data_IF_365910136761
#
_entry.id   IF_365910136761
#
_cell.length_a   1.000
_cell.length_b   1.000
_cell.length_c   1.000
_cell.angle_alpha   90.00
_cell.angle_beta   90.00
_cell.angle_gamma   90.00
#
_symmetry.space_group_name_H-M   'P 1'
#
loop_
_entity.id
_entity.type
_entity.pdbx_description
1 polymer ?
#
# COMPACT_ATOMS: atom_id res chain seq x y z
N UNK A 1 8.93 -59.98 -33.17
CA UNK A 1 9.73 -58.99 -33.70
C UNK A 1 8.94 -58.12 -34.28
N UNK A 2 9.26 -56.83 -33.98
CA UNK A 2 8.13 -55.67 -34.61
C UNK A 2 8.56 -54.44 -34.06
N UNK A 3 8.75 -53.46 -34.46
CA UNK A 3 9.78 -52.33 -33.96
C UNK A 3 9.22 -51.08 -33.62
N UNK A 4 9.91 -50.45 -32.57
CA UNK A 4 10.52 -49.23 -31.81
C UNK A 4 9.74 -48.04 -32.36
N UNK A 5 8.20 -47.62 -31.91
CA UNK A 5 8.22 -46.26 -32.23
C UNK A 5 7.29 -45.29 -30.91
N UNK A 6 8.72 -44.68 -30.42
CA UNK A 6 7.95 -43.92 -29.70
C UNK A 6 7.87 -42.49 -29.62
N UNK A 7 6.91 -41.62 -29.99
CA UNK A 7 6.67 -40.77 -30.46
C UNK A 7 6.67 -39.84 -29.14
N UNK A 8 7.55 -39.37 -29.12
CA UNK A 8 8.32 -38.29 -28.49
C UNK A 8 7.22 -36.96 -29.36
N UNK A 9 6.19 -36.38 -28.67
CA UNK A 9 5.63 -35.25 -28.76
C UNK A 9 5.92 -34.33 -27.88
N UNK A 10 5.75 -33.04 -28.32
CA UNK A 10 6.19 -31.57 -27.83
C UNK A 10 5.77 -31.51 -26.37
N UNK A 11 6.22 -31.79 -25.45
CA UNK A 11 6.31 -31.94 -23.87
C UNK A 11 6.72 -30.62 -23.33
N UNK A 12 8.13 -30.51 -23.93
CA UNK A 12 9.27 -29.43 -23.23
C UNK A 12 8.30 -27.99 -23.65
N UNK A 13 8.17 -27.70 -24.63
CA UNK A 13 7.67 -26.41 -25.25
C UNK A 13 5.88 -26.16 -24.51
N UNK A 14 5.12 -27.18 -24.02
CA UNK A 14 3.97 -27.31 -23.41
C UNK A 14 4.71 -26.63 -21.86
N UNK A 15 5.19 -27.79 -21.42
CA UNK A 15 5.72 -27.41 -20.26
C UNK A 15 6.43 -25.63 -20.23
N UNK A 16 7.10 -25.59 -20.88
CA UNK A 16 7.34 -24.28 -20.72
C UNK A 16 6.63 -23.12 -20.40
N UNK A 17 5.54 -23.31 -21.50
CA UNK A 17 4.29 -22.17 -21.58
C UNK A 17 3.40 -22.19 -20.53
N UNK A 18 3.24 -23.78 -19.62
CA UNK A 18 2.59 -23.15 -18.58
C UNK A 18 3.44 -22.92 -17.27
N UNK A 19 4.71 -22.97 -17.39
CA UNK A 19 5.58 -22.46 -16.46
C UNK A 19 5.69 -20.70 -16.77
N UNK A 20 6.20 -20.51 -17.59
CA UNK A 20 6.10 -18.69 -17.84
C UNK A 20 4.34 -18.30 -17.60
N UNK A 21 3.37 -18.93 -18.03
CA UNK A 21 1.84 -18.23 -17.17
C UNK A 21 1.60 -18.50 -15.66
N UNK A 22 2.09 -19.74 -15.17
CA UNK A 22 2.38 -19.51 -13.82
C UNK A 22 3.44 -18.34 -13.04
N UNK A 23 4.16 -18.24 -13.80
CA UNK A 23 5.26 -17.04 -13.35
C UNK A 23 4.65 -15.69 -13.30
N UNK A 24 3.65 -15.37 -14.53
CA UNK A 24 3.04 -13.74 -14.49
C UNK A 24 1.96 -13.94 -13.16
N UNK A 25 1.56 -15.36 -13.19
CA UNK A 25 0.30 -15.45 -12.00
C UNK A 25 0.70 -14.97 -10.82
N UNK A 26 2.21 -14.87 -10.44
CA UNK A 26 2.63 -15.15 -9.35
C UNK A 26 2.77 -12.73 -8.99
N UNK A 27 3.26 -12.02 -10.06
CA UNK A 27 3.71 -10.97 -10.58
C UNK A 27 2.41 -9.83 -10.31
N UNK A 28 2.15 -10.02 -8.55
CA UNK A 28 1.26 -8.88 -8.35
C UNK A 28 1.97 -8.16 -8.39
N UNK A 29 2.00 -6.68 -9.26
CA UNK A 29 2.64 -5.13 -9.02
C UNK A 29 2.37 -4.90 -7.44
N UNK A 30 3.72 -4.37 -6.58
CA UNK A 30 3.96 -3.91 -5.51
C UNK A 30 3.26 -2.25 -5.19
N UNK A 31 1.92 -2.18 -4.93
CA UNK A 31 1.76 -0.86 -4.64
C UNK A 31 2.32 0.05 -4.02
N UNK A 32 2.31 1.37 -4.57
CA UNK A 32 3.90 2.60 -4.87
C UNK A 32 2.67 3.36 -4.05
N UNK A 33 3.13 3.84 -2.50
CA UNK A 33 2.40 4.93 -1.87
C UNK A 33 3.71 6.17 -1.31
N UNK A 34 3.65 7.36 -0.96
CA UNK A 34 4.12 8.20 -0.30
C UNK A 34 4.87 8.13 1.20
N UNK A 35 5.96 7.89 1.38
CA UNK A 35 6.36 8.03 2.55
C UNK A 35 6.74 9.33 3.42
N UNK A 36 6.18 9.32 4.28
CA UNK A 36 6.68 10.91 5.16
C UNK A 36 6.54 10.37 6.44
N UNK A 37 6.93 10.54 7.76
CA UNK A 37 6.90 10.28 9.25
C UNK A 37 6.06 11.44 9.67
N UNK A 38 6.36 12.69 9.44
CA UNK A 38 5.72 13.92 9.43
C UNK A 38 5.81 14.83 8.74
N UNK A 39 4.12 14.65 8.52
CA UNK A 39 3.89 15.88 7.32
C UNK A 39 3.33 17.18 8.25
N UNK A 40 4.19 18.21 8.04
CA UNK A 40 3.17 19.43 9.08
C UNK A 40 2.43 20.33 7.97
N UNK A 41 1.44 20.46 8.26
CA UNK A 41 0.49 21.25 7.24
C UNK A 41 0.67 22.55 6.66
N UNK A 42 0.82 22.88 5.90
CA UNK A 42 1.92 24.11 4.92
C UNK A 42 3.39 24.17 4.80
N UNK A 43 3.80 23.15 5.83
CA UNK A 43 5.43 23.01 5.84
C UNK A 43 5.58 22.26 4.52
N UNK A 44 4.98 21.15 4.85
CA UNK A 44 5.85 19.65 4.02
C UNK A 44 5.66 18.08 4.88
N UNK A 45 6.51 17.90 4.01
CA UNK A 45 7.29 16.49 5.10
C UNK A 45 8.33 17.24 5.56
N UNK A 46 8.62 16.77 6.97
CA UNK A 46 9.73 16.80 7.66
C UNK A 46 10.74 15.98 7.58
N UNK A 47 10.43 14.94 7.66
CA UNK A 47 11.11 13.72 8.02
C UNK A 47 10.63 12.64 6.96
N UNK A 48 11.57 11.95 6.17
CA UNK A 48 11.88 10.56 5.71
C UNK A 48 10.65 10.38 4.28
N UNK A 49 10.81 11.71 3.71
CA UNK A 49 10.00 11.91 2.41
C UNK A 49 10.91 10.43 1.33
N UNK A 50 9.60 9.76 0.91
CA UNK A 50 10.10 8.39 0.17
C UNK A 50 8.69 8.19 -0.68
N UNK A 51 9.43 7.27 -1.35
CA UNK A 51 8.42 6.22 -2.13
C UNK A 51 8.82 4.88 -1.48
N UNK A 52 7.80 4.00 -1.33
CA UNK A 52 7.58 2.83 -0.33
C UNK A 52 6.87 2.20 -1.33
N UNK A 53 7.30 0.64 -1.52
CA UNK A 53 5.85 -0.19 -2.54
C UNK A 53 5.75 -0.78 -1.10
N UNK A 54 4.50 -1.56 -0.78
CA UNK A 54 3.67 -1.69 0.18
C UNK A 54 3.52 -3.26 0.11
N UNK A 55 3.59 -4.31 0.94
CA UNK A 55 3.02 -5.40 0.74
C UNK A 55 1.80 -6.38 0.42
N UNK A 56 1.20 -7.49 -0.13
CA UNK A 56 0.09 -7.95 -0.52
C UNK A 56 -0.73 -7.40 0.51
N UNK A 57 -1.99 -6.92 0.73
CA UNK A 57 -3.18 -6.31 1.17
C UNK A 57 -2.83 -5.18 1.99
N UNK A 58 -2.07 -4.60 1.67
CA UNK A 58 -1.94 -3.16 2.53
C UNK A 58 -2.19 -2.18 1.48
N UNK A 59 -2.82 -0.83 2.22
CA UNK A 59 -3.32 0.31 1.30
C UNK A 59 -2.12 1.51 1.35
N UNK A 60 -1.53 2.35 0.84
CA UNK A 60 -1.79 4.26 0.79
C UNK A 60 -2.26 4.40 1.72
N UNK A 61 -1.40 4.56 3.30
CA UNK A 61 -2.89 6.07 3.84
C UNK A 61 -1.56 7.31 4.10
N UNK A 62 -2.97 8.05 5.11
CA UNK A 62 -3.07 8.95 5.06
C UNK A 62 -2.82 9.35 6.50
N UNK A 63 -2.16 9.21 7.57
CA UNK A 63 -2.60 9.57 8.95
C UNK A 63 -3.03 10.88 9.80
N UNK A 64 -4.41 11.05 9.72
CA UNK A 64 -4.22 12.26 10.83
C UNK A 64 -3.90 12.01 11.78
N UNK A 65 -2.85 12.64 12.79
CA UNK A 65 -2.68 12.64 14.25
C UNK A 65 -3.12 14.69 14.70
N UNK A 66 -4.08 13.91 16.11
CA UNK A 66 -4.88 15.22 15.97
C UNK A 66 -4.59 15.41 17.43
N UNK A 67 -4.82 16.46 18.33
CA UNK A 67 -4.84 17.00 19.71
C UNK A 67 -6.38 17.51 20.13
N UNK A 68 -6.97 16.98 20.55
CA UNK A 68 -8.76 17.15 19.94
C UNK A 68 -8.99 17.90 18.59
N UNK A 69 -9.12 18.88 19.02
CA UNK A 69 -9.44 19.62 17.52
C UNK A 69 -8.39 19.80 16.56
N UNK A 70 -7.19 20.15 17.05
CA UNK A 70 -6.08 20.67 16.32
C UNK A 70 -5.46 19.36 15.34
N UNK A 71 -4.88 19.48 14.15
CA UNK A 71 -4.21 18.59 13.58
C UNK A 71 -2.80 19.05 13.67
N UNK A 72 -2.12 18.21 14.84
CA UNK A 72 -0.56 18.34 14.96
C UNK A 72 0.04 17.87 13.39
N UNK A 73 0.26 16.92 13.44
CA UNK A 73 0.57 16.26 12.02
C UNK A 73 -0.24 15.12 11.12
N UNK A 74 0.40 14.94 9.69
CA UNK A 74 0.29 13.80 8.89
C UNK A 74 1.57 12.97 9.03
N UNK A 75 1.10 11.43 8.58
CA UNK A 75 1.86 10.76 7.94
C UNK A 75 1.59 9.38 6.95
N UNK A 76 2.35 9.58 6.00
CA UNK A 76 2.22 8.78 5.19
C UNK A 76 2.82 7.48 4.61
N UNK A 77 2.56 6.71 4.33
CA UNK A 77 3.05 4.97 3.95
C UNK A 77 1.86 4.29 3.58
N UNK A 78 2.63 2.81 3.92
CA UNK A 78 1.56 1.26 3.42
C UNK A 78 0.79 1.03 4.85
N UNK A 79 -0.42 0.73 4.91
CA UNK A 79 -1.37 0.39 6.11
C UNK A 79 -2.01 -0.89 5.61
N UNK A 80 -2.32 -2.08 6.71
CA UNK A 80 -3.22 -2.59 6.84
C UNK A 80 -4.27 -2.43 5.99
N UNK A 81 -5.58 -3.05 5.36
CA UNK A 81 -6.68 -2.32 4.95
C UNK A 81 -7.59 -2.24 5.78
N UNK A 82 -7.76 -3.13 7.29
CA UNK A 82 -8.14 -3.25 8.39
C UNK A 82 -8.10 -2.07 9.11
N UNK A 83 -6.99 -0.98 8.87
CA UNK A 83 -6.73 0.31 9.56
C UNK A 83 -7.90 1.05 9.14
N UNK A 84 -7.77 1.21 7.63
CA UNK A 84 -8.44 1.95 7.03
C UNK A 84 -9.88 2.49 7.43
N UNK A 85 -10.06 4.07 7.65
CA UNK A 85 -11.05 4.44 8.21
C UNK A 85 -11.56 4.65 9.60
N UNK A 86 -10.49 3.93 10.04
CA UNK A 86 -10.19 3.98 12.03
C UNK A 86 -9.42 4.94 12.75
N UNK A 87 -10.35 5.57 13.70
CA UNK A 87 -9.68 5.96 14.82
C UNK A 87 -9.26 5.44 15.78
N UNK A 88 -7.87 6.21 16.36
CA UNK A 88 -7.22 5.28 17.48
C UNK A 88 -7.34 5.89 18.43
N UNK A 89 -7.47 6.73 19.82
CA UNK A 89 -6.72 7.19 20.52
C UNK A 89 -4.88 6.57 21.21
N UNK A 90 -4.21 7.42 21.20
CA UNK A 90 -3.18 6.70 21.92
C UNK A 90 -3.48 6.41 23.15
N UNK A 91 -4.37 7.07 23.89
CA UNK A 91 -4.30 6.68 25.46
C UNK A 91 -6.03 7.72 25.69
N UNK A 92 -6.34 6.66 27.01
CA UNK A 92 -7.80 7.75 27.57
C UNK A 92 -7.58 9.20 27.67
N UNK A 93 -6.06 9.74 28.27
CA UNK A 93 -5.58 11.01 28.87
C UNK A 93 -5.67 12.07 27.86
N UNK A 94 -4.43 11.34 27.16
CA UNK A 94 -3.68 12.38 26.23
C UNK A 94 -4.68 13.03 24.75
N UNK A 95 -5.66 12.75 24.73
CA UNK A 95 -6.45 13.50 23.88
C UNK A 95 -5.83 13.46 22.63
N UNK A 96 -5.14 12.41 21.96
CA UNK A 96 -4.30 12.16 21.02
C UNK A 96 -5.04 11.72 20.29
N UNK A 97 -5.34 11.82 19.32
CA UNK A 97 -6.16 10.67 17.82
C UNK A 97 -5.82 10.68 17.13
N UNK A 98 -6.00 9.20 16.20
CA UNK A 98 -4.79 9.15 14.73
C UNK A 98 -5.68 8.33 13.75
N UNK A 99 -6.33 9.34 12.92
CA UNK A 99 -7.33 8.30 11.99
C UNK A 99 -6.92 8.38 10.63
N UNK A 100 -7.11 7.10 10.42
CA UNK A 100 -6.51 6.68 9.33
C UNK A 100 -7.19 6.80 7.82
N UNK A 101 -6.77 7.00 6.91
CA UNK A 101 -7.52 6.94 5.98
C UNK A 101 -7.14 6.53 4.29
N UNK A 102 -7.36 5.94 3.58
CA UNK A 102 -6.66 4.93 2.76
C UNK A 102 -7.24 5.17 1.16
N UNK A 103 -6.45 4.79 0.01
CA UNK A 103 -6.29 4.95 -1.28
C UNK A 103 -5.65 3.59 -1.79
N UNK A 104 -6.04 3.33 -3.06
CA UNK A 104 -5.43 1.90 -3.78
C UNK A 104 -4.60 1.95 -5.18
N UNK A 105 -4.73 3.67 -5.18
CA UNK A 105 -3.94 3.60 -6.55
C UNK A 105 -2.37 4.05 -6.47
N UNK A 106 -1.91 4.04 -7.07
CA UNK A 106 -0.20 4.68 -7.12
C UNK A 106 0.23 6.02 -6.45
N UNK A 107 0.76 6.29 -5.67
CA UNK A 107 0.79 7.90 -4.99
C UNK A 107 -0.30 8.29 -4.52
N UNK A 108 -1.41 7.31 -4.41
CA UNK A 108 -2.40 8.03 -4.07
C UNK A 108 -2.34 8.91 -3.17
N UNK A 109 -1.69 8.75 -1.75
CA UNK A 109 -1.64 9.42 -0.54
C UNK A 109 -0.70 10.71 -0.48
N UNK A 110 -0.95 11.23 -1.49
CA UNK A 110 0.13 12.60 -1.55
C UNK A 110 -1.06 13.97 -1.00
N UNK A 111 -1.92 14.06 -1.04
CA UNK A 111 -2.60 15.15 -0.85
C UNK A 111 -4.51 14.79 -0.21
N UNK A 112 -4.98 15.87 0.72
CA UNK A 112 -5.95 15.38 1.35
C UNK A 112 -6.92 16.95 1.12
N UNK A 113 -8.09 16.57 0.73
CA UNK A 113 -9.00 18.06 0.48
C UNK A 113 -8.83 18.85 1.09
N UNK A 114 -8.83 20.25 1.07
CA UNK A 114 -9.44 21.21 2.58
C UNK A 114 -10.52 20.53 3.07
N UNK A 115 -10.32 20.50 4.77
CA UNK A 115 -11.53 20.47 5.74
C UNK A 115 -12.45 22.03 5.01
N UNK A 116 -13.07 21.41 4.57
CA UNK A 116 -14.60 22.67 3.94
C UNK A 116 -15.18 22.81 5.52
N UNK A 117 -14.60 23.85 5.38
CA UNK A 117 -15.42 25.15 6.44
C UNK A 117 -16.47 25.56 6.20
N UNK A 118 -17.44 24.21 6.57
CA UNK A 118 -19.19 24.76 6.35
C UNK A 118 -19.20 25.21 8.17
#
# INVERSE_FOLDING_TARGET
MEPMESRTFPTTKLLLLGLSLLLCLGAAEALRCHLCKYKIPLVGCLRGANVTSCERREKCALIKTSLGKMTLYYQQGCTSALNCGRERASDAESRLSSRYSCCETDLCNEEWGEERRD
#
